data_IF_598213410631
#
_entry.id   IF_598213410631
#
_cell.length_a   1.000
_cell.length_b   1.000
_cell.length_c   1.000
_cell.angle_alpha   90.00
_cell.angle_beta   90.00
_cell.angle_gamma   90.00
#
_symmetry.space_group_name_H-M   'P 1'
#
loop_
_entity.id
_entity.type
_entity.pdbx_description
1 polymer ?
#
# COMPACT_ATOMS: atom_id res chain seq x y z
N UNK A 1 40.04 -12.78 36.37
CA UNK A 1 41.03 -12.06 37.05
C UNK A 1 42.08 -11.02 36.82
N UNK A 2 41.72 -10.00 36.63
CA UNK A 2 42.45 -8.98 36.39
C UNK A 2 43.19 -8.05 37.18
N UNK A 3 43.57 -8.19 38.21
CA UNK A 3 43.96 -7.60 39.30
C UNK A 3 45.31 -7.75 39.17
N UNK A 4 45.66 -9.00 38.73
CA UNK A 4 47.37 -9.81 38.36
C UNK A 4 48.38 -8.71 37.41
N UNK A 5 47.71 -7.82 36.68
CA UNK A 5 48.63 -7.33 35.38
C UNK A 5 48.78 -5.47 35.96
N UNK A 6 49.31 -5.26 36.70
CA UNK A 6 49.75 -3.71 37.43
C UNK A 6 49.34 -3.16 36.86
N UNK A 7 48.13 -2.58 36.40
CA UNK A 7 47.03 -1.75 35.28
C UNK A 7 46.96 -0.48 36.80
N UNK A 8 46.94 0.84 36.23
CA UNK A 8 46.14 1.63 37.69
C UNK A 8 44.75 1.48 37.32
N UNK A 9 44.46 2.18 38.72
CA UNK A 9 42.44 2.11 38.78
C UNK A 9 41.50 2.49 37.41
N UNK A 10 42.23 3.76 37.09
CA UNK A 10 41.81 4.28 35.63
C UNK A 10 41.76 3.38 34.55
N UNK A 11 42.33 2.60 34.11
CA UNK A 11 43.18 1.70 33.27
C UNK A 11 42.15 0.52 33.61
N UNK A 12 42.08 -0.06 34.91
CA UNK A 12 41.09 -0.90 35.13
C UNK A 12 39.87 -0.91 34.91
N UNK A 13 39.15 0.38 35.14
CA UNK A 13 38.06 0.74 35.00
C UNK A 13 37.81 1.14 33.30
N UNK A 14 38.52 1.49 32.16
CA UNK A 14 38.36 1.24 31.31
C UNK A 14 38.38 0.13 30.40
N UNK A 15 38.99 -0.87 30.97
CA UNK A 15 39.47 -1.90 30.50
C UNK A 15 37.84 -2.95 30.50
N UNK A 16 37.22 -2.42 31.89
CA UNK A 16 35.97 -3.36 32.25
C UNK A 16 35.37 -2.71 31.36
N UNK A 17 34.97 -1.36 31.26
CA UNK A 17 33.91 -0.61 30.59
C UNK A 17 34.00 -1.16 28.95
N UNK A 18 35.15 -1.11 28.52
CA UNK A 18 35.39 -2.01 26.72
C UNK A 18 35.01 -3.02 26.95
N UNK A 19 35.37 -3.93 27.63
CA UNK A 19 34.88 -5.10 27.30
C UNK A 19 33.37 -5.62 28.08
N UNK A 20 32.40 -4.67 28.71
CA UNK A 20 31.35 -4.97 28.73
C UNK A 20 30.71 -4.53 27.36
N UNK A 21 30.98 -3.23 27.33
CA UNK A 21 30.67 -2.97 25.87
C UNK A 21 31.10 -3.80 24.46
N UNK A 22 32.28 -4.31 24.68
CA UNK A 22 32.54 -5.54 23.61
C UNK A 22 31.40 -6.59 23.66
N UNK A 23 31.00 -7.18 24.89
CA UNK A 23 30.21 -7.98 25.39
C UNK A 23 29.12 -7.97 24.77
N UNK A 24 28.04 -6.66 25.07
CA UNK A 24 26.95 -6.03 24.52
C UNK A 24 27.00 -6.32 23.29
N UNK A 25 27.99 -5.71 22.65
CA UNK A 25 28.14 -6.25 21.27
C UNK A 25 27.51 -6.92 20.28
N UNK A 26 28.96 -8.33 20.72
CA UNK A 26 28.91 -9.58 20.59
C UNK A 26 27.46 -10.45 20.88
N UNK A 27 26.99 -10.17 21.96
CA UNK A 27 26.04 -10.74 22.39
C UNK A 27 24.52 -10.02 21.09
N UNK A 28 24.47 -8.55 20.91
CA UNK A 28 23.82 -8.24 20.32
C UNK A 28 23.86 -8.83 18.87
N UNK A 29 25.02 -9.17 17.97
CA UNK A 29 25.18 -9.61 17.22
C UNK A 29 25.14 -11.22 16.83
N UNK A 30 25.18 -11.75 18.16
CA UNK A 30 24.87 -12.72 17.97
C UNK A 30 23.19 -13.39 18.33
N UNK A 31 22.35 -12.11 18.88
CA UNK A 31 20.93 -12.10 19.02
C UNK A 31 20.68 -12.07 17.76
N UNK A 32 20.92 -11.07 16.78
CA UNK A 32 20.47 -10.72 15.84
C UNK A 32 20.95 -11.90 14.14
N UNK A 33 21.56 -12.66 14.41
CA UNK A 33 22.13 -14.11 13.74
C UNK A 33 21.07 -14.99 14.21
N UNK A 34 20.76 -15.15 15.48
CA UNK A 34 19.82 -16.13 15.89
C UNK A 34 18.34 -15.60 15.32
N UNK A 35 17.97 -14.61 15.15
CA UNK A 35 16.64 -13.82 15.40
C UNK A 35 16.33 -14.29 13.55
N UNK A 36 17.41 -13.91 13.07
CA UNK A 36 17.36 -14.04 11.53
C UNK A 36 17.05 -15.46 10.62
N UNK A 37 18.00 -16.36 11.56
CA UNK A 37 17.93 -17.75 11.50
C UNK A 37 16.21 -18.50 12.20
N UNK A 38 16.00 -17.91 13.05
CA UNK A 38 14.42 -18.21 12.90
C UNK A 38 13.44 -17.56 11.85
N UNK A 39 13.79 -16.39 11.96
CA UNK A 39 13.27 -15.75 10.66
C UNK A 39 13.22 -16.80 9.57
N UNK A 40 14.26 -17.16 8.80
CA UNK A 40 14.55 -18.01 7.81
C UNK A 40 13.82 -19.23 7.94
N UNK A 41 13.76 -19.67 9.27
CA UNK A 41 13.03 -21.45 9.46
C UNK A 41 11.94 -21.07 9.04
N UNK A 42 11.32 -20.02 9.87
CA UNK A 42 9.55 -20.16 10.04
C UNK A 42 9.48 -19.76 8.70
N UNK A 43 9.75 -18.99 7.62
CA UNK A 43 9.66 -19.05 6.38
C UNK A 43 9.94 -19.73 5.43
N UNK A 44 10.75 -20.71 5.57
CA UNK A 44 11.11 -21.78 4.83
C UNK A 44 9.74 -22.67 5.17
N UNK A 45 9.58 -23.06 6.54
CA UNK A 45 8.27 -23.69 7.01
C UNK A 45 7.10 -23.21 6.28
N UNK A 46 7.19 -22.34 5.83
CA UNK A 46 5.72 -21.58 5.20
C UNK A 46 5.96 -21.83 3.84
N UNK A 47 7.07 -21.53 3.36
CA UNK A 47 7.43 -22.38 1.85
C UNK A 47 6.88 -23.55 1.39
N UNK A 48 7.43 -24.53 2.33
CA UNK A 48 7.37 -26.05 2.17
C UNK A 48 5.41 -26.27 2.15
N UNK A 49 4.87 -25.70 3.40
CA UNK A 49 3.39 -25.72 3.02
C UNK A 49 2.39 -25.43 2.01
N UNK A 50 3.15 -24.93 1.19
CA UNK A 50 3.10 -24.87 0.01
C UNK A 50 3.46 -25.31 -1.35
N UNK A 51 4.49 -25.87 -1.10
CA UNK A 51 4.66 -27.42 -1.48
C UNK A 51 3.67 -28.76 -1.72
N UNK A 52 3.67 -28.76 -0.17
CA UNK A 52 2.89 -29.66 0.42
C UNK A 52 1.62 -29.71 -0.27
N UNK A 53 0.90 -28.80 -0.74
CA UNK A 53 -0.73 -28.47 -1.31
C UNK A 53 -0.21 -28.14 -2.73
N UNK A 54 0.55 -28.09 -3.31
CA UNK A 54 1.09 -27.88 -4.50
C UNK A 54 0.24 -28.40 -5.98
N UNK A 55 -0.68 -29.00 -6.42
CA UNK A 55 -1.57 -29.66 -7.34
C UNK A 55 -2.59 -28.73 -6.84
N UNK A 56 -3.40 -28.78 -5.75
CA UNK A 56 -4.90 -27.93 -5.46
C UNK A 56 -4.55 -26.73 -5.53
N UNK A 57 -3.14 -25.91 -5.04
CA UNK A 57 -2.95 -24.70 -4.79
C UNK A 57 -2.54 -24.92 -6.60
N UNK A 58 -2.15 -24.47 -7.32
CA UNK A 58 -1.99 -24.69 -8.69
C UNK A 58 -2.96 -24.78 -9.80
N UNK A 59 -4.11 -25.30 -9.48
CA UNK A 59 -5.16 -24.85 -9.54
C UNK A 59 -5.93 -23.89 -9.51
N UNK A 60 -6.11 -23.69 -8.53
CA UNK A 60 -7.10 -22.60 -7.79
C UNK A 60 -6.31 -21.65 -8.64
N UNK A 61 -4.65 -20.71 -8.13
CA UNK A 61 -4.32 -20.14 -8.36
C UNK A 61 -3.94 -19.83 -9.75
N UNK A 62 -4.06 -21.26 -10.97
CA UNK A 62 -3.57 -21.27 -11.89
C UNK A 62 -4.91 -20.68 -12.95
N UNK A 63 -6.00 -20.88 -12.25
CA UNK A 63 -7.47 -20.57 -12.73
C UNK A 63 -7.42 -18.97 -12.33
N UNK A 64 -7.46 -18.37 -11.20
CA UNK A 64 -7.13 -17.14 -10.98
C UNK A 64 -6.16 -15.89 -12.07
N UNK A 65 -4.90 -16.58 -12.06
CA UNK A 65 -4.09 -15.79 -12.64
C UNK A 65 -4.74 -16.06 -14.48
N UNK A 66 -5.32 -17.51 -14.53
CA UNK A 66 -5.91 -16.95 -16.49
C UNK A 66 -6.66 -15.97 -16.70
N UNK A 67 -7.84 -16.31 -15.47
CA UNK A 67 -8.25 -15.00 -15.44
C UNK A 67 -8.03 -13.70 -15.96
N UNK A 68 -7.25 -13.35 -14.40
CA UNK A 68 -6.55 -12.28 -14.74
C UNK A 68 -5.58 -12.13 -16.08
N UNK A 69 -4.81 -13.10 -16.53
CA UNK A 69 -4.40 -12.69 -17.49
C UNK A 69 -5.30 -12.60 -18.95
N UNK A 70 -6.79 -13.29 -19.08
CA UNK A 70 -7.52 -12.64 -19.93
C UNK A 70 -8.16 -11.41 -20.17
N UNK A 71 -8.02 -10.60 -18.64
CA UNK A 71 -8.45 -9.01 -18.66
C UNK A 71 -7.40 -8.89 -18.75
N UNK A 72 -6.17 -9.08 -18.64
CA UNK A 72 -4.85 -7.90 -18.75
C UNK A 72 -4.93 -8.14 -20.43
N UNK A 73 -5.30 -9.11 -20.96
CA UNK A 73 -4.87 -9.28 -22.68
C UNK A 73 -6.30 -8.32 -23.66
N UNK A 74 -7.52 -8.40 -22.30
CA UNK A 74 -8.27 -7.42 -23.41
C UNK A 74 -8.12 -6.20 -23.26
N UNK A 75 -7.74 -5.75 -21.88
CA UNK A 75 -7.30 -4.53 -21.47
C UNK A 75 -5.85 -3.99 -22.93
N UNK A 76 -5.26 -4.53 -22.91
CA UNK A 76 -4.22 -4.42 -23.79
C UNK A 76 -4.23 -4.83 -25.23
N UNK A 77 -5.67 -4.52 -25.46
CA UNK A 77 -6.23 -4.92 -27.47
C UNK A 77 -6.98 -3.40 -26.91
N UNK A 78 -6.87 -2.96 -26.00
CA UNK A 78 -8.16 -1.11 -25.78
C UNK A 78 -9.29 -1.92 -26.04
N UNK A 79 -9.65 -2.87 -25.69
CA UNK A 79 -11.51 -3.82 -25.36
C UNK A 79 -11.54 -3.45 -24.18
N UNK A 80 -13.39 -2.81 -23.54
CA UNK A 80 -13.59 -2.86 -22.91
C UNK A 80 -13.74 -4.47 -22.10
N UNK A 81 -13.19 -4.85 -21.23
CA UNK A 81 -13.73 -6.16 -20.51
C UNK A 81 -14.96 -5.91 -19.68
N UNK A 82 -15.23 -7.20 -19.95
CA UNK A 82 -17.11 -7.47 -19.23
C UNK A 82 -16.81 -6.81 -17.41
N UNK A 83 -17.81 -5.95 -17.25
CA UNK A 83 -17.39 -5.89 -15.56
C UNK A 83 -17.41 -6.85 -14.50
N UNK A 84 -18.32 -7.95 -15.27
CA UNK A 84 -18.40 -9.41 -14.22
C UNK A 84 -16.77 -10.00 -14.60
N UNK A 85 -16.53 -10.15 -15.73
CA UNK A 85 -14.82 -10.95 -15.95
C UNK A 85 -14.18 -10.35 -14.98
N UNK A 86 -13.88 -9.11 -14.93
CA UNK A 86 -12.98 -8.27 -13.91
C UNK A 86 -13.01 -8.34 -12.13
N UNK A 87 -14.74 -8.27 -12.15
CA UNK A 87 -14.85 -9.07 -10.72
C UNK A 87 -14.46 -10.34 -10.15
N UNK A 88 -15.36 -11.11 -11.50
CA UNK A 88 -14.50 -12.66 -10.92
C UNK A 88 -13.03 -13.18 -10.69
N UNK A 89 -12.19 -12.35 -11.74
CA UNK A 89 -11.22 -12.02 -11.81
C UNK A 89 -10.20 -11.67 -10.39
N UNK A 90 -10.78 -10.72 -9.55
CA UNK A 90 -10.48 -10.04 -8.53
C UNK A 90 -10.66 -11.05 -7.36
N UNK A 91 -12.27 -11.59 -7.10
CA UNK A 91 -12.35 -12.22 -6.51
C UNK A 91 -12.12 -13.67 -6.30
N UNK A 92 -11.66 -13.67 -7.55
CA UNK A 92 -11.00 -15.39 -7.51
C UNK A 92 -9.05 -15.36 -6.90
N UNK A 93 -8.43 -14.18 -7.42
CA UNK A 93 -6.88 -14.45 -6.92
C UNK A 93 -7.07 -13.05 -5.31
N UNK A 94 -7.84 -12.65 -5.29
CA UNK A 94 -8.24 -12.49 -3.78
C UNK A 94 -8.11 -13.73 -2.79
N UNK A 95 -9.03 -14.60 -3.20
CA UNK A 95 -9.42 -15.81 -2.70
C UNK A 95 -8.33 -16.43 -2.56
N UNK A 96 -7.43 -17.17 -3.82
CA UNK A 96 -6.06 -17.63 -3.82
C UNK A 96 -5.02 -16.94 -2.87
N UNK A 97 -5.26 -15.79 -2.51
CA UNK A 97 -4.16 -15.07 -1.99
C UNK A 97 -4.67 -15.11 -0.59
N UNK A 98 -5.54 -15.62 0.04
CA UNK A 98 -6.08 -15.48 1.69
C UNK A 98 -5.84 -16.76 2.09
N UNK A 99 -6.14 -17.75 1.39
CA UNK A 99 -5.93 -19.39 1.08
C UNK A 99 -4.40 -20.08 1.30
N UNK A 100 -3.93 -18.69 0.86
CA UNK A 100 -2.51 -18.76 0.47
C UNK A 100 -2.09 -18.34 2.07
N UNK A 101 -2.23 -17.27 2.42
CA UNK A 101 -1.82 -16.58 3.88
C UNK A 101 -2.21 -17.98 4.92
N UNK A 102 -3.75 -18.11 4.94
CA UNK A 102 -3.90 -19.12 5.47
C UNK A 102 -3.19 -20.66 6.41
N UNK A 103 -3.28 -21.05 4.74
CA UNK A 103 -1.78 -21.84 5.08
C UNK A 103 -0.72 -21.92 5.49
N UNK A 104 -0.13 -20.65 5.31
CA UNK A 104 1.27 -19.94 5.95
C UNK A 104 0.92 -20.13 7.22
N UNK A 105 -0.27 -19.12 7.84
CA UNK A 105 -0.05 -19.17 9.10
C UNK A 105 -0.18 -20.21 10.18
N UNK A 106 -1.12 -21.40 9.86
CA UNK A 106 -1.22 -22.45 10.11
C UNK A 106 -0.04 -23.28 10.25
N UNK A 107 0.72 -23.41 8.95
CA UNK A 107 2.21 -23.79 8.78
C UNK A 107 3.28 -23.29 10.18
N UNK A 108 3.04 -22.15 10.23
CA UNK A 108 4.02 -21.38 11.25
C UNK A 108 3.45 -20.95 12.69
N UNK A 109 2.01 -21.26 12.72
CA UNK A 109 1.65 -21.14 14.46
C UNK A 109 2.74 -22.22 15.45
N UNK A 110 3.27 -23.65 14.90
CA UNK A 110 3.54 -24.47 15.66
C UNK A 110 4.62 -23.91 16.53
N UNK A 111 5.66 -22.97 15.70
CA UNK A 111 6.78 -22.40 16.24
C UNK A 111 6.73 -21.07 16.88
N UNK A 112 5.71 -20.79 17.44
CA UNK A 112 4.87 -19.63 18.60
C UNK A 112 6.64 -18.70 18.35
N UNK A 113 6.21 -17.90 17.04
CA UNK A 113 7.13 -16.65 17.25
C UNK A 113 6.99 -15.97 17.58
N UNK A 114 7.85 -15.33 18.36
CA UNK A 114 7.14 -13.64 18.96
C UNK A 114 6.99 -12.65 17.77
N UNK A 115 6.07 -11.63 18.73
CA UNK A 115 5.32 -10.50 17.78
C UNK A 115 6.54 -9.94 16.58
N UNK A 116 7.57 -9.43 16.79
CA UNK A 116 8.91 -8.85 15.59
C UNK A 116 9.02 -10.02 14.55
N UNK A 117 9.34 -11.20 15.33
CA UNK A 117 9.85 -12.72 14.55
C UNK A 117 8.62 -12.69 13.19
N UNK A 118 7.42 -13.12 13.71
CA UNK A 118 6.10 -13.05 12.95
C UNK A 118 5.75 -11.94 11.80
N UNK A 119 5.95 -10.43 12.50
CA UNK A 119 6.08 -9.60 11.13
C UNK A 119 7.16 -9.50 10.10
N UNK A 120 8.34 -10.34 10.59
CA UNK A 120 9.20 -9.62 9.66
C UNK A 120 8.92 -11.23 9.08
N UNK A 121 8.59 -12.07 8.97
CA UNK A 121 8.51 -13.38 8.53
C UNK A 121 7.16 -13.09 7.33
N UNK A 122 6.18 -12.64 8.29
CA UNK A 122 4.76 -12.12 6.99
C UNK A 122 5.18 -10.86 6.28
N UNK A 123 6.04 -10.36 6.46
CA UNK A 123 6.26 -9.26 5.63
C UNK A 123 7.57 -9.73 4.50
N UNK A 124 8.53 -10.86 4.55
CA UNK A 124 8.90 -11.92 3.55
C UNK A 124 8.29 -12.16 2.83
N UNK A 125 7.07 -13.15 3.81
CA UNK A 125 5.69 -13.77 2.76
C UNK A 125 5.34 -12.90 1.67
N UNK A 126 4.86 -11.77 2.57
CA UNK A 126 4.41 -10.69 1.21
C UNK A 126 5.03 -10.43 0.64
N UNK A 127 6.14 -10.18 0.59
CA UNK A 127 7.41 -9.66 -0.50
C UNK A 127 7.70 -10.82 -1.68
N UNK A 128 7.54 -11.92 -1.13
CA UNK A 128 7.69 -12.91 -2.21
C UNK A 128 6.61 -12.53 -3.19
N UNK A 129 5.19 -12.51 -1.99
CA UNK A 129 4.06 -12.44 -2.98
C UNK A 129 3.74 -11.58 -3.53
N UNK A 130 4.41 -10.44 -3.42
CA UNK A 130 4.17 -9.30 -4.51
C UNK A 130 4.54 -9.37 -5.60
N UNK A 131 6.27 -10.22 -5.86
CA UNK A 131 6.91 -10.40 -6.65
C UNK A 131 6.30 -11.21 -7.71
N UNK A 132 5.67 -12.41 -7.84
CA UNK A 132 4.51 -13.58 -7.71
C UNK A 132 3.87 -12.73 -9.03
N UNK A 133 3.08 -11.88 -8.24
CA UNK A 133 1.76 -11.88 -9.01
C UNK A 133 1.30 -10.37 -8.14
N UNK A 134 2.15 -9.78 -8.06
CA UNK A 134 1.73 -8.06 -7.52
C UNK A 134 1.48 -7.17 -8.69
N UNK A 135 1.77 -7.23 -9.64
CA UNK A 135 1.41 -6.66 -10.98
C UNK A 135 0.13 -6.79 -11.72
N UNK A 136 -0.20 -8.23 -11.68
CA UNK A 136 -1.30 -8.96 -12.14
C UNK A 136 -2.58 -8.39 -11.11
N UNK A 137 -2.04 -8.49 -9.79
CA UNK A 137 -3.28 -8.02 -8.85
C UNK A 137 -3.68 -6.80 -9.06
N UNK A 138 -2.41 -5.59 -9.37
CA UNK A 138 -2.84 -4.04 -9.40
C UNK A 138 -3.28 -4.16 -10.39
N UNK A 139 -3.33 -4.76 -11.70
CA UNK A 139 -4.07 -4.10 -12.78
C UNK A 139 -5.50 -4.83 -12.40
N UNK A 140 -5.90 -5.92 -12.25
CA UNK A 140 -7.06 -6.37 -11.98
C UNK A 140 -8.22 -5.77 -10.70
N UNK A 141 -7.13 -5.20 -9.84
CA UNK A 141 -7.59 -4.12 -8.96
C UNK A 141 -7.98 -3.45 -9.20
N UNK A 142 -7.67 -2.60 -9.90
CA UNK A 142 -7.68 -1.06 -10.49
C UNK A 142 -8.50 -1.29 -11.74
N UNK A 143 -9.26 -2.27 -12.69
CA UNK A 143 -10.05 -2.42 -13.06
C UNK A 143 -11.33 -2.95 -12.43
N UNK A 144 -11.36 -3.83 -11.37
CA UNK A 144 -12.66 -3.67 -10.49
C UNK A 144 -12.93 -3.01 -9.74
N UNK A 145 -12.35 -1.31 -9.53
CA UNK A 145 -12.22 -0.57 -9.08
C UNK A 145 -13.09 0.33 -9.83
N UNK A 146 -12.69 0.34 -10.96
CA UNK A 146 -12.88 1.44 -12.21
C UNK A 146 -14.48 0.72 -12.69
N UNK A 147 -14.57 -0.47 -12.82
CA UNK A 147 -15.85 -1.13 -12.94
C UNK A 147 -16.87 -0.47 -11.97
N UNK A 148 -16.82 -0.85 -10.87
CA UNK A 148 -17.52 -0.31 -9.63
C UNK A 148 -17.92 0.87 -9.80
N UNK A 149 -16.74 1.71 -9.59
CA UNK A 149 -16.98 3.05 -9.28
C UNK A 149 -17.91 3.50 -10.48
N UNK A 150 -17.64 3.04 -12.30
CA UNK A 150 -18.86 3.00 -13.27
C UNK A 150 -19.89 2.56 -12.64
N UNK A 151 -20.33 1.83 -12.21
CA UNK A 151 -21.30 1.11 -11.83
C UNK A 151 -22.20 2.16 -10.49
N UNK A 152 -21.09 2.55 -10.08
CA UNK A 152 -22.18 3.44 -8.78
C UNK A 152 -22.58 5.00 -9.84
N UNK A 153 -21.80 5.71 -10.20
CA UNK A 153 -21.95 7.05 -10.81
C UNK A 153 -22.27 6.47 -11.69
N UNK A 154 -23.20 5.24 -12.44
CA UNK A 154 -23.85 5.28 -13.82
C UNK A 154 -23.45 5.93 -15.36
N UNK A 155 -24.35 6.36 -15.62
CA UNK A 155 -24.20 6.77 -17.18
C UNK A 155 -23.25 8.28 -17.38
N UNK A 156 -22.92 9.06 -16.24
CA UNK A 156 -22.38 10.23 -16.37
C UNK A 156 -21.06 10.45 -17.05
N UNK A 157 -20.73 11.11 -18.08
CA UNK A 157 -19.51 10.50 -18.63
C UNK A 157 -18.34 11.27 -18.02
N UNK A 158 -18.74 12.86 -16.92
CA UNK A 158 -17.91 13.45 -16.44
C UNK A 158 -17.44 12.61 -15.11
N UNK A 159 -18.42 11.65 -14.71
CA UNK A 159 -17.57 10.94 -13.30
C UNK A 159 -17.42 9.72 -13.69
N UNK A 160 -17.51 8.98 -15.05
CA UNK A 160 -17.01 7.95 -15.32
C UNK A 160 -15.54 7.94 -15.48
N UNK A 161 -15.24 7.00 -15.05
CA UNK A 161 -13.57 6.59 -15.34
C UNK A 161 -13.23 5.93 -16.43
N UNK A 162 -12.77 6.53 -17.16
CA UNK A 162 -12.05 5.49 -18.68
C UNK A 162 -10.65 4.71 -18.05
N UNK A 163 -10.88 4.00 -19.02
CA UNK A 163 -9.29 3.00 -19.27
C UNK A 163 -8.01 3.79 -19.00
N UNK A 164 -8.04 4.65 -19.58
CA UNK A 164 -6.39 5.63 -19.11
C UNK A 164 -6.49 6.02 -17.95
N UNK A 165 -7.48 6.80 -17.63
CA UNK A 165 -7.31 7.48 -16.30
C UNK A 165 -7.46 6.20 -14.67
N UNK A 166 -7.82 5.02 -14.83
CA UNK A 166 -7.68 4.22 -14.13
C UNK A 166 -6.44 3.54 -14.50
N UNK A 167 -5.50 3.55 -15.36
CA UNK A 167 -4.20 3.49 -15.42
C UNK A 167 -3.27 4.12 -14.17
N UNK A 168 -3.66 5.00 -14.07
CA UNK A 168 -1.97 6.06 -13.32
C UNK A 168 -3.18 6.43 -11.87
N UNK A 169 -4.50 5.71 -11.79
CA UNK A 169 -5.36 5.91 -10.32
C UNK A 169 -4.62 4.81 -9.12
N UNK A 170 -4.34 5.21 -8.70
CA UNK A 170 -3.81 4.55 -7.04
C UNK A 170 -5.23 3.62 -6.66
N UNK A 171 -5.42 2.30 -6.52
CA UNK A 171 -6.64 1.92 -5.69
C UNK A 171 -6.23 2.09 -4.47
N UNK A 172 -5.73 1.97 -3.48
CA UNK A 172 -5.42 2.34 -2.13
C UNK A 172 -5.77 3.48 -1.84
N UNK A 173 -5.36 4.47 -2.38
CA UNK A 173 -5.76 5.82 -2.17
C UNK A 173 -7.10 6.36 -2.71
N UNK A 174 -7.63 6.19 -3.51
CA UNK A 174 -9.33 5.90 -3.92
C UNK A 174 -9.98 5.52 -2.88
N UNK A 175 -10.12 3.99 -2.46
CA UNK A 175 -10.51 3.21 -1.32
C UNK A 175 -10.40 3.77 0.18
N UNK A 176 -9.23 4.67 0.27
CA UNK A 176 -9.11 5.44 1.83
C UNK A 176 -10.11 6.63 1.70
N UNK A 177 -9.66 7.63 0.37
CA UNK A 177 -11.09 8.65 0.71
C UNK A 177 -12.81 8.14 0.18
N UNK A 178 -12.52 7.10 0.23
CA UNK A 178 -13.98 6.83 0.01
C UNK A 178 -14.40 6.05 1.45
N UNK A 179 -13.36 5.29 2.04
CA UNK A 179 -13.67 5.07 3.29
C UNK A 179 -13.86 6.33 4.68
N UNK A 180 -12.58 7.11 4.52
CA UNK A 180 -12.58 7.93 5.23
C UNK A 180 -12.56 9.24 4.53
N UNK A 181 -13.23 10.38 5.54
CA UNK A 181 -13.51 11.55 5.53
C UNK A 181 -12.17 12.46 6.00
N UNK A 182 -11.50 13.75 5.01
CA UNK A 182 -10.38 13.75 5.51
C UNK A 182 -9.98 14.47 6.99
N UNK A 183 -9.41 14.26 7.88
CA UNK A 183 -9.16 15.17 9.73
C UNK A 183 -8.60 16.25 9.41
N UNK A 184 -8.27 16.96 8.22
CA UNK A 184 -7.40 17.86 8.09
C UNK A 184 -7.12 18.41 6.69
N UNK A 185 -6.85 19.70 6.08
CA UNK A 185 -5.60 19.87 5.43
C UNK A 185 -4.43 20.70 5.50
N UNK A 186 -3.34 20.25 4.49
CA UNK A 186 -2.18 21.10 4.91
C UNK A 186 -2.10 21.69 3.65
N UNK A 187 -2.33 23.30 3.61
CA UNK A 187 -2.46 24.22 2.87
C UNK A 187 -0.98 24.28 2.21
N UNK A 188 -0.09 24.33 2.62
CA UNK A 188 1.67 24.57 2.17
C UNK A 188 1.52 23.51 0.94
N UNK A 189 1.20 21.99 1.43
CA UNK A 189 1.29 21.02 0.64
C UNK A 189 0.29 20.81 -0.57
N UNK A 190 -1.06 21.33 -0.53
CA UNK A 190 -2.27 21.33 -0.88
C UNK A 190 -2.45 20.12 -0.43
N UNK A 191 -3.05 19.15 0.89
CA UNK A 191 -3.33 18.27 0.61
C UNK A 191 -4.04 17.94 1.71
N UNK A 192 -5.10 16.78 1.58
CA UNK A 192 -5.72 16.37 2.43
C UNK A 192 -5.41 15.35 3.16
N UNK A 193 -5.33 15.42 4.73
CA UNK A 193 -5.16 14.30 5.54
C UNK A 193 -5.71 13.42 5.91
N UNK A 194 -5.57 12.05 5.53
CA UNK A 194 -6.37 10.61 6.55
C UNK A 194 -5.63 10.34 7.66
N UNK A 195 -6.15 10.15 8.48
CA UNK A 195 -6.07 9.68 10.25
C UNK A 195 -6.90 8.01 9.85
N UNK A 196 -5.72 7.05 9.92
CA UNK A 196 -6.50 5.61 10.48
C UNK A 196 -6.05 5.59 11.70
N UNK A 197 -6.27 4.52 12.78
CA UNK A 197 -5.89 4.25 13.74
C UNK A 197 -4.78 3.58 13.99
N UNK A 198 -3.68 3.56 14.28
CA UNK A 198 -2.64 2.82 14.44
C UNK A 198 -1.89 3.21 13.40
N UNK A 199 -2.05 3.84 12.55
CA UNK A 199 -0.83 3.87 11.28
C UNK A 199 -0.42 5.62 10.96
N UNK A 200 0.73 5.90 10.32
CA UNK A 200 0.80 6.82 9.83
C UNK A 200 -0.37 7.98 9.12
N UNK A 201 -0.79 9.11 9.09
CA UNK A 201 -1.32 10.17 8.35
C UNK A 201 -0.81 9.78 7.05
N UNK A 202 -2.31 9.64 6.32
CA UNK A 202 -2.09 9.60 4.95
C UNK A 202 -2.38 11.25 4.29
N UNK A 203 -1.65 11.78 3.27
CA UNK A 203 -1.49 13.00 3.04
C UNK A 203 -1.89 12.80 1.28
N UNK A 204 -3.20 13.15 1.12
CA UNK A 204 -3.73 12.91 -0.44
C UNK A 204 -4.01 14.44 -1.16
N UNK A 205 -3.13 14.60 -2.08
CA UNK A 205 -2.60 15.76 -3.22
C UNK A 205 -4.12 16.35 -3.00
N UNK A 206 -4.71 17.45 -2.84
CA UNK A 206 -6.28 18.24 -2.68
C UNK A 206 -6.63 17.84 -4.76
N UNK A 207 -6.01 18.09 -5.74
CA UNK A 207 -5.88 17.56 -7.06
C UNK A 207 -6.00 16.28 -7.48
N UNK A 208 -5.65 15.62 -6.71
CA UNK A 208 -5.73 14.26 -7.42
C UNK A 208 -6.66 13.56 -8.13
N UNK A 209 -6.22 12.71 -8.68
CA UNK A 209 -7.53 12.02 -9.56
C UNK A 209 -8.49 11.04 -8.40
N UNK A 210 -7.97 10.26 -7.88
CA UNK A 210 -8.56 9.80 -6.74
C UNK A 210 -9.39 10.30 -5.70
N UNK A 211 -8.93 10.95 -5.26
CA UNK A 211 -9.81 12.06 -3.85
C UNK A 211 -10.88 12.51 -5.12
N UNK A 212 -10.92 13.24 -5.91
CA UNK A 212 -11.84 13.52 -6.60
C UNK A 212 -13.00 12.95 -7.20
N UNK A 213 -12.48 11.74 -7.58
CA UNK A 213 -13.76 10.38 -8.24
C UNK A 213 -14.14 9.06 -6.97
N UNK A 214 -13.28 9.74 -5.99
CA UNK A 214 -13.43 8.80 -4.75
C UNK A 214 -14.65 9.81 -4.00
N UNK A 215 -14.67 11.15 -3.37
CA UNK A 215 -15.40 11.66 -3.15
C UNK A 215 -16.75 12.14 -3.97
N UNK A 216 -17.13 12.00 -5.17
CA UNK A 216 -18.29 12.31 -6.03
C UNK A 216 -18.83 10.68 -5.46
N UNK A 217 -18.17 9.53 -5.89
CA UNK A 217 -18.83 8.09 -5.30
C UNK A 217 -18.99 8.32 -3.90
N UNK A 218 -18.30 9.00 -2.97
CA UNK A 218 -18.58 8.88 -1.37
C UNK A 218 -19.92 9.61 -1.42
N UNK A 219 -20.02 10.69 -2.01
CA UNK A 219 -21.31 11.68 -1.97
C UNK A 219 -22.60 11.13 -2.32
N UNK A 220 -22.27 10.28 -3.39
CA UNK A 220 -23.38 9.71 -4.02
C UNK A 220 -23.91 8.86 -3.16
N UNK A 221 -23.00 8.26 -2.23
CA UNK A 221 -23.21 7.04 -1.30
C UNK A 221 -23.87 7.50 0.05
N UNK A 222 -23.90 8.69 0.23
CA UNK A 222 -24.53 9.55 1.48
C UNK A 222 -25.73 10.27 0.69
N UNK A 223 -26.20 9.89 -0.51
CA UNK A 223 -27.57 9.81 -0.77
C UNK A 223 -27.94 11.61 -1.88
N UNK A 224 -26.13 11.85 -1.66
CA UNK A 224 -26.80 13.07 -3.09
C UNK A 224 -26.59 12.86 -4.11
N UNK A 225 -27.41 13.44 -4.91
CA UNK A 225 -27.90 13.03 -6.12
C UNK A 225 -26.53 13.48 -6.72
N UNK A 226 -26.55 12.04 -8.57
CA UNK A 226 -25.32 12.24 -9.10
C UNK A 226 -25.19 13.47 -10.36
N UNK A 227 -25.93 14.55 -10.09
CA UNK A 227 -26.53 15.77 -10.83
C UNK A 227 -25.04 16.37 -9.71
N UNK A 228 -25.93 16.02 -8.94
CA UNK A 228 -24.92 17.17 -7.59
C UNK A 228 -23.46 16.51 -7.57
N UNK A 229 -23.19 15.54 -7.53
CA UNK A 229 -22.14 15.48 -7.26
C UNK A 229 -20.98 15.37 -8.20
N UNK A 230 -21.73 15.31 -9.87
CA UNK A 230 -21.12 15.74 -11.20
C UNK A 230 -21.11 17.45 -10.91
N UNK A 231 -21.87 18.16 -10.39
CA UNK A 231 -21.70 19.88 -10.25
C UNK A 231 -20.48 20.18 -9.20
N UNK A 232 -20.32 19.65 -8.41
CA UNK A 232 -18.97 19.35 -7.31
C UNK A 232 -17.77 19.21 -7.85
N UNK A 233 -17.58 17.77 -8.57
CA UNK A 233 -16.86 17.40 -9.68
C UNK A 233 -16.03 17.91 -10.24
N UNK A 234 -16.92 18.85 -11.23
CA UNK A 234 -17.00 20.39 -11.89
C UNK A 234 -16.37 21.02 -11.28
N UNK A 235 -16.55 22.06 -10.15
CA UNK A 235 -16.24 23.14 -9.51
C UNK A 235 -14.91 22.60 -9.16
N UNK A 236 -14.37 21.01 -8.58
CA UNK A 236 -13.92 20.92 -8.12
C UNK A 236 -12.01 21.11 -8.98
N UNK A 237 -12.84 20.46 -10.37
CA UNK A 237 -11.93 20.73 -11.42
C UNK A 237 -11.35 22.57 -11.66
N UNK A 238 -12.21 23.24 -11.87
CA UNK A 238 -12.22 24.14 -12.13
C UNK A 238 -11.01 25.45 -10.72
N UNK A 239 -11.32 24.74 -9.68
CA UNK A 239 -10.84 25.17 -8.34
C UNK A 239 -9.22 24.85 -8.31
N UNK A 240 -9.15 23.97 -9.09
CA UNK A 240 -7.78 23.17 -8.63
C UNK A 240 -6.68 24.21 -9.97
N UNK A 241 -7.50 24.85 -10.54
CA UNK A 241 -6.60 25.47 -12.17
C UNK A 241 -6.25 27.01 -10.98
N UNK A 242 -7.29 27.38 -10.17
CA UNK A 242 -7.56 28.51 -9.50
C UNK A 242 -6.14 28.81 -8.10
N UNK A 243 -6.20 27.43 -8.22
CA UNK A 243 -5.03 27.13 -6.81
C UNK A 243 -3.84 26.82 -7.26
N UNK A 244 -3.67 26.28 -8.92
CA UNK A 244 -2.47 26.46 -8.99
C UNK A 244 -2.02 27.36 -9.88
N UNK A 245 -2.60 28.40 -10.01
CA UNK A 245 -2.30 29.75 -10.77
C UNK A 245 -1.85 30.68 -10.06
N UNK A 246 -2.32 30.70 -8.65
CA UNK A 246 -2.18 31.54 -7.41
C UNK A 246 -0.20 31.08 -7.27
N UNK A 247 -0.26 29.56 -6.86
CA UNK A 247 0.83 28.68 -6.74
C UNK A 247 2.43 29.72 -7.78
N UNK A 248 1.48 30.05 -9.19
CA UNK A 248 2.69 30.31 -10.26
C UNK A 248 2.66 31.69 -9.98
N UNK A 249 1.70 32.32 -9.66
CA UNK A 249 1.77 34.15 -9.41
C UNK A 249 2.71 34.64 -8.56
N UNK A 250 3.08 33.42 -7.32
CA UNK A 250 4.59 34.19 -6.45
C UNK A 250 5.79 33.90 -6.89
N UNK A 251 6.10 32.90 -8.13
CA UNK A 251 7.35 33.01 -7.81
C UNK A 251 7.84 34.28 -9.30
N UNK A 252 6.71 35.43 -9.74
CA UNK A 252 7.36 36.50 -10.47
C UNK A 252 7.23 37.98 -9.75
N UNK A 253 6.91 37.98 -8.10
CA UNK A 253 6.86 39.15 -8.05
C UNK A 253 8.21 39.49 -7.87
N UNK A 254 9.77 39.81 -8.63
CA UNK A 254 10.56 40.62 -7.74
C UNK A 254 9.69 42.15 -7.54
N UNK A 255 9.70 42.20 -6.67
CA UNK A 255 9.47 43.72 -6.36
C UNK A 255 9.57 45.18 -7.27
N UNK A 256 9.24 46.42 -6.92
CA UNK A 256 9.99 47.14 -7.91
C UNK A 256 10.64 47.81 -6.60
N UNK A 257 11.98 48.07 -7.18
CA UNK A 257 12.82 49.18 -6.27
C UNK A 257 12.67 50.32 -6.01
N UNK A 258 12.55 50.63 -4.90
CA UNK A 258 12.11 51.87 -4.33
C UNK A 258 13.98 52.75 -4.36
N UNK A 259 13.60 53.94 -5.35
CA UNK A 259 14.59 54.70 -5.55
C UNK A 259 15.14 55.53 -4.34
N UNK A 260 15.96 56.00 -4.24
CA UNK A 260 16.24 57.08 -3.61
C UNK A 260 17.67 58.69 -4.48
#
# INVERSE_FOLDING_TARGET
MLEGLGLDKEHHRLVLEALEAERARALGRAADTFGNEVVRQAHNKAVESRELHQQERAEALGQALEQARQLEHTLGQGREPDPEQARQAYEALQRAIRDEREMEARAMEPLQLGTEHAQAVSQALETERSQRYGQTLEVVEREHLRQQHNQFVGQRKALHLTPDQARTLDPQTYSLCIELAPSDYDPEKRAYIHERAGQPPVRVPYDSLERRYAEAARTIGLGLSVEGAEANFLRSLGGAEAATEAGRSDDRYTGPGVSR
#
